data_IF_108935502947
#
_entry.id   IF_108935502947
#
_cell.length_a   1.000
_cell.length_b   1.000
_cell.length_c   1.000
_cell.angle_alpha   90.00
_cell.angle_beta   90.00
_cell.angle_gamma   90.00
#
_symmetry.space_group_name_H-M   'P 1'
#
loop_
_entity.id
_entity.type
_entity.pdbx_description
1 polymer ?
#
# COMPACT_ATOMS: atom_id res chain seq x y z
N UNK A 1 136.47 -3.49 64.14
CA UNK A 1 136.60 -3.67 62.34
C UNK A 1 136.72 -3.29 61.74
N UNK A 2 137.69 -2.39 61.00
CA UNK A 2 137.63 -0.91 60.62
C UNK A 2 136.29 -0.60 59.21
N UNK A 3 135.91 0.72 59.92
CA UNK A 3 134.65 1.41 59.10
C UNK A 3 135.63 1.61 57.63
N UNK A 4 135.47 1.05 56.47
CA UNK A 4 135.78 2.04 55.60
C UNK A 4 134.86 2.80 54.99
N UNK A 5 134.88 4.04 55.22
CA UNK A 5 134.46 5.33 54.98
C UNK A 5 133.97 5.80 53.21
N UNK A 6 132.57 6.26 53.29
CA UNK A 6 132.01 5.55 51.73
C UNK A 6 132.60 6.47 51.02
N UNK A 7 133.42 6.25 50.06
CA UNK A 7 133.95 7.36 49.25
C UNK A 7 132.53 7.89 48.32
N UNK A 8 132.45 9.08 48.57
CA UNK A 8 131.51 10.09 48.57
C UNK A 8 130.96 10.45 46.74
N UNK A 9 132.42 10.23 45.90
CA UNK A 9 132.91 10.95 44.29
C UNK A 9 132.47 9.34 43.63
N UNK A 10 132.81 7.98 44.32
CA UNK A 10 132.47 6.53 44.06
C UNK A 10 130.82 5.96 43.96
N UNK A 11 130.10 6.88 45.44
CA UNK A 11 128.82 6.80 45.34
C UNK A 11 128.00 7.09 44.40
N UNK A 12 128.25 8.89 44.13
CA UNK A 12 127.72 9.80 43.34
C UNK A 12 127.94 9.28 41.82
N UNK A 13 128.96 8.10 41.15
CA UNK A 13 129.30 7.82 40.11
C UNK A 13 128.36 6.86 39.55
N UNK A 14 128.34 6.28 41.04
CA UNK A 14 127.20 4.50 40.67
C UNK A 14 125.81 4.83 40.81
N UNK A 15 125.06 6.03 40.97
CA UNK A 15 123.62 6.74 41.46
C UNK A 15 123.58 7.20 39.64
N UNK A 16 124.69 7.67 39.39
CA UNK A 16 124.53 8.62 38.07
C UNK A 16 124.61 7.48 36.93
N UNK A 17 125.44 6.20 36.89
CA UNK A 17 125.45 4.96 36.36
C UNK A 17 123.76 4.28 36.57
N UNK A 18 123.04 4.46 36.81
CA UNK A 18 122.02 3.76 38.00
C UNK A 18 120.64 5.08 37.09
N UNK A 19 121.07 5.57 36.55
CA UNK A 19 120.22 6.38 35.64
C UNK A 19 119.67 7.76 36.70
N UNK A 20 120.11 7.98 37.87
CA UNK A 20 119.41 9.14 38.99
C UNK A 20 120.18 10.39 38.66
N UNK A 21 119.54 11.67 37.83
CA UNK A 21 119.71 12.77 37.98
C UNK A 21 121.10 13.51 38.77
N UNK A 22 121.76 14.58 38.19
CA UNK A 22 122.71 15.03 38.61
C UNK A 22 122.29 15.42 40.72
N UNK A 23 121.26 16.36 40.11
CA UNK A 23 120.49 16.81 41.71
C UNK A 23 119.99 15.59 42.52
N UNK A 24 119.07 14.70 42.28
CA UNK A 24 119.04 13.75 43.05
C UNK A 24 119.96 12.66 43.75
N UNK A 25 121.33 12.31 42.86
CA UNK A 25 122.47 11.86 42.78
C UNK A 25 123.39 12.88 43.98
N UNK A 26 123.39 14.00 43.56
CA UNK A 26 124.32 14.61 45.08
C UNK A 26 123.25 14.85 45.96
N UNK A 27 121.97 15.10 46.24
CA UNK A 27 120.84 14.94 47.39
C UNK A 27 121.12 13.42 48.27
N UNK A 28 120.78 12.36 47.42
CA UNK A 28 121.44 11.19 47.90
C UNK A 28 122.56 10.76 47.89
N UNK A 29 123.63 11.40 47.82
CA UNK A 29 125.01 10.73 48.88
C UNK A 29 125.14 11.98 50.08
N UNK A 30 124.85 13.20 49.74
CA UNK A 30 124.81 14.34 51.11
C UNK A 30 123.77 13.24 52.30
N UNK A 31 122.95 12.84 52.03
CA UNK A 31 121.89 12.58 53.03
C UNK A 31 122.29 11.42 53.78
N UNK A 32 122.92 9.94 52.85
CA UNK A 32 123.92 9.29 53.15
C UNK A 32 125.05 9.78 53.86
N UNK A 33 125.90 10.66 53.91
CA UNK A 33 126.88 10.96 54.40
C UNK A 33 126.82 11.62 55.79
N UNK A 34 125.46 12.31 55.92
CA UNK A 34 125.08 12.68 57.37
C UNK A 34 124.71 11.88 58.19
N UNK A 35 123.58 10.62 57.16
CA UNK A 35 123.52 9.18 58.03
C UNK A 35 124.43 8.26 58.51
N UNK A 36 125.59 8.42 58.18
CA UNK A 36 126.96 7.83 58.41
C UNK A 36 127.61 8.49 59.49
N UNK A 37 127.19 9.82 60.08
CA UNK A 37 127.77 10.57 61.01
C UNK A 37 127.23 10.50 62.41
N UNK A 38 125.66 10.51 62.65
CA UNK A 38 125.47 10.14 63.54
C UNK A 38 124.84 8.64 64.01
N UNK A 39 125.21 7.42 63.32
CA UNK A 39 124.84 6.26 63.75
C UNK A 39 123.44 5.81 64.28
N UNK A 40 122.75 6.16 63.74
CA UNK A 40 121.10 6.36 64.11
C UNK A 40 120.76 5.68 62.55
N UNK A 41 121.07 5.13 61.30
CA UNK A 41 120.33 4.90 60.44
C UNK A 41 121.55 3.62 59.87
N UNK A 42 121.06 2.44 60.31
CA UNK A 42 122.22 1.47 59.59
C UNK A 42 121.03 1.00 58.12
N UNK A 43 122.19 0.14 57.03
CA UNK A 43 122.08 -0.11 55.92
C UNK A 43 120.40 -1.03 56.10
N UNK A 44 120.37 -1.71 57.17
CA UNK A 44 119.35 -2.54 57.39
C UNK A 44 117.78 -1.60 57.60
N UNK A 45 117.57 -0.43 58.14
CA UNK A 45 116.75 0.19 58.78
C UNK A 45 116.30 1.06 57.23
N UNK A 46 117.02 1.62 56.17
CA UNK A 46 116.81 1.73 54.99
C UNK A 46 116.10 0.47 54.55
N UNK A 47 116.58 -0.73 54.45
CA UNK A 47 116.08 -1.49 53.55
C UNK A 47 114.83 -1.78 53.95
N UNK A 48 114.56 -2.09 55.35
CA UNK A 48 113.23 -1.77 56.30
C UNK A 48 112.35 -1.39 55.79
N UNK A 49 112.90 0.33 55.39
CA UNK A 49 111.74 1.47 55.01
C UNK A 49 111.02 1.02 53.37
N UNK A 50 112.46 0.81 52.74
CA UNK A 50 112.49 0.44 51.29
C UNK A 50 111.02 -0.91 51.09
N UNK A 51 111.17 -2.21 52.02
CA UNK A 51 110.60 -3.43 51.77
C UNK A 51 108.95 -2.78 52.08
N UNK A 52 109.06 -2.20 53.36
CA UNK A 52 107.80 -1.68 53.67
C UNK A 52 107.27 -0.94 52.55
N UNK A 53 107.50 0.20 51.52
CA UNK A 53 107.29 0.66 50.77
C UNK A 53 106.73 0.36 49.68
N UNK A 54 107.83 -1.10 49.19
CA UNK A 54 107.33 -1.87 48.36
C UNK A 54 106.16 -2.64 48.35
N UNK A 55 105.72 -3.16 50.01
CA UNK A 55 104.71 -3.56 50.04
C UNK A 55 103.54 -3.05 50.30
N UNK A 56 103.65 -1.94 50.43
CA UNK A 56 102.53 -0.98 50.52
C UNK A 56 102.42 -0.43 48.94
N UNK A 57 103.10 -0.07 48.21
CA UNK A 57 102.82 -0.12 46.82
C UNK A 57 102.24 -1.33 45.81
N UNK A 58 102.47 -2.52 46.28
CA UNK A 58 102.29 -3.68 45.65
C UNK A 58 100.45 -4.17 46.48
N UNK A 59 99.88 -3.53 48.05
CA UNK A 59 99.16 -3.20 48.20
C UNK A 59 98.00 -2.91 47.82
N UNK A 60 98.78 -1.02 47.12
CA UNK A 60 97.74 0.05 46.58
C UNK A 60 97.40 -0.40 45.40
N UNK A 61 98.39 -1.14 44.30
CA UNK A 61 98.50 -1.90 43.08
C UNK A 61 97.10 -2.93 43.12
N UNK A 62 97.20 -3.74 43.86
CA UNK A 62 96.08 -4.83 43.95
C UNK A 62 94.88 -4.04 44.42
N UNK A 63 94.78 -3.05 44.84
CA UNK A 63 93.66 -2.30 45.16
C UNK A 63 92.90 -1.62 43.98
N UNK A 64 94.26 -1.09 43.55
CA UNK A 64 93.54 -0.52 42.21
C UNK A 64 92.98 -1.36 41.19
N UNK A 65 93.94 -2.36 40.97
CA UNK A 65 93.44 -3.51 40.12
C UNK A 65 91.94 -3.98 40.19
N UNK A 66 91.46 -3.94 41.37
CA UNK A 66 90.39 -4.50 41.76
C UNK A 66 89.30 -3.63 41.41
N UNK A 67 89.71 -2.06 41.85
CA UNK A 67 88.36 -1.20 41.54
C UNK A 67 88.41 -0.77 40.17
N UNK A 68 89.54 -1.03 39.24
CA UNK A 68 89.34 -1.09 38.08
C UNK A 68 88.68 -2.25 37.28
N UNK A 69 88.87 -3.59 38.02
CA UNK A 69 87.67 -4.61 37.56
C UNK A 69 86.41 -4.45 37.86
N UNK A 70 86.03 -3.79 39.33
CA UNK A 70 84.83 -3.40 39.75
C UNK A 70 84.01 -2.48 38.99
N UNK A 71 85.31 -1.48 38.44
CA UNK A 71 84.18 -0.32 37.68
C UNK A 71 83.96 -1.02 36.57
N UNK A 72 84.95 -1.85 35.89
CA UNK A 72 84.50 -2.25 34.42
C UNK A 72 83.26 -3.37 34.63
N UNK A 73 83.11 -3.56 35.50
CA UNK A 73 81.76 -4.66 35.63
C UNK A 73 80.80 -3.59 35.73
N UNK A 74 81.00 -2.98 36.92
CA UNK A 74 79.23 -1.86 36.68
C UNK A 74 79.12 -1.30 35.79
N UNK A 75 80.39 -0.47 34.81
CA UNK A 75 80.00 -0.05 33.68
C UNK A 75 79.93 -0.98 32.62
N UNK A 76 79.94 -1.98 32.65
CA UNK A 76 79.33 -3.28 31.37
C UNK A 76 78.09 -3.30 31.56
N UNK A 77 77.42 -3.38 33.05
CA UNK A 77 75.79 -3.78 33.57
C UNK A 77 75.26 -2.50 33.36
N UNK A 78 75.96 -1.10 33.35
CA UNK A 78 75.30 -0.09 32.53
C UNK A 78 74.86 -0.18 31.23
N UNK A 79 76.35 -0.20 30.92
CA UNK A 79 75.56 -0.95 29.04
C UNK A 79 74.84 -1.51 28.93
N UNK A 80 74.44 -3.40 29.55
CA UNK A 80 73.32 -3.66 29.12
C UNK A 80 72.24 -3.35 29.39
N UNK A 81 71.90 -2.49 30.83
CA UNK A 81 71.09 -1.61 31.08
C UNK A 81 70.48 -0.38 30.41
N UNK A 82 71.48 -0.05 29.08
CA UNK A 82 71.11 1.23 28.28
C UNK A 82 70.63 0.30 27.33
N UNK A 83 71.33 -0.94 26.63
CA UNK A 83 70.48 -1.76 25.93
C UNK A 83 68.82 -2.21 25.91
N UNK A 84 68.99 -2.34 27.50
CA UNK A 84 67.58 -3.09 27.48
C UNK A 84 66.41 -1.47 27.41
N UNK A 85 66.85 -0.86 28.14
CA UNK A 85 65.98 0.87 27.92
C UNK A 85 65.83 0.82 26.49
N UNK A 86 66.68 0.82 25.69
CA UNK A 86 66.51 1.30 23.93
C UNK A 86 65.78 0.75 23.82
N UNK A 87 65.95 -0.80 23.80
CA UNK A 87 65.03 -2.18 23.29
C UNK A 87 63.58 -1.98 23.72
N UNK A 88 62.97 -1.57 24.88
CA UNK A 88 61.84 -0.81 25.69
C UNK A 88 61.63 0.24 24.64
N UNK A 89 62.22 1.23 24.52
CA UNK A 89 61.46 2.32 23.94
C UNK A 89 61.50 2.46 22.27
N UNK A 90 62.15 1.52 21.79
CA UNK A 90 61.70 0.69 20.28
C UNK A 90 60.65 0.42 20.11
N UNK A 91 60.38 -0.67 20.74
CA UNK A 91 58.77 -1.45 21.35
C UNK A 91 57.45 -0.43 21.60
N UNK A 92 58.14 0.50 22.64
CA UNK A 92 56.75 1.86 22.67
C UNK A 92 56.64 2.31 21.96
N UNK A 93 57.28 2.94 21.23
CA UNK A 93 57.31 3.79 19.89
C UNK A 93 56.38 2.68 18.63
N UNK A 94 56.98 1.56 18.48
CA UNK A 94 56.20 0.66 17.63
C UNK A 94 54.82 0.15 18.45
N UNK A 95 54.22 0.49 19.41
CA UNK A 95 53.07 0.20 20.41
C UNK A 95 52.15 1.66 20.15
N UNK A 96 53.28 2.82 20.09
CA UNK A 96 52.68 4.29 19.92
C UNK A 96 51.78 4.05 18.42
N UNK A 97 52.95 3.75 17.20
CA UNK A 97 52.48 3.60 15.85
C UNK A 97 51.26 2.80 15.86
N UNK A 98 50.98 1.88 16.14
CA UNK A 98 49.97 1.00 16.20
C UNK A 98 48.34 1.26 16.69
N UNK A 99 48.68 1.79 18.00
CA UNK A 99 47.45 2.72 18.50
C UNK A 99 46.97 3.96 17.70
N UNK A 100 48.20 4.20 17.24
CA UNK A 100 47.76 5.82 16.77
C UNK A 100 47.00 4.95 14.82
N UNK A 101 47.41 4.35 14.66
CA UNK A 101 46.69 3.15 13.27
C UNK A 101 44.83 2.84 13.90
N UNK A 102 44.74 2.00 14.78
CA UNK A 102 43.71 1.50 15.59
C UNK A 102 42.64 2.58 15.53
N UNK A 103 43.40 3.69 16.02
CA UNK A 103 42.78 5.12 16.63
C UNK A 103 42.37 6.15 15.07
N UNK A 104 42.82 5.87 14.38
CA UNK A 104 42.51 6.00 12.70
C UNK A 104 41.14 5.10 12.00
N UNK A 105 41.66 3.93 12.58
CA UNK A 105 40.68 2.99 11.77
C UNK A 105 39.23 3.52 12.59
N UNK A 106 39.22 3.29 13.59
CA UNK A 106 38.12 3.43 14.73
C UNK A 106 37.39 4.69 14.31
N UNK A 107 38.22 5.98 13.83
CA UNK A 107 37.60 7.23 13.53
C UNK A 107 36.98 7.20 12.02
N UNK A 108 37.23 6.36 11.29
CA UNK A 108 37.15 5.92 10.10
C UNK A 108 35.48 5.02 9.93
N UNK A 109 35.57 4.10 11.03
CA UNK A 109 34.61 3.27 11.27
C UNK A 109 32.91 4.13 11.72
N UNK A 110 33.54 4.83 12.95
CA UNK A 110 32.90 6.07 13.61
C UNK A 110 32.20 6.96 12.31
N UNK A 111 32.79 7.04 11.48
CA UNK A 111 32.12 8.62 10.14
C UNK A 111 31.46 7.56 9.45
N UNK A 112 31.67 6.20 9.01
CA UNK A 112 30.90 5.25 7.98
C UNK A 112 29.21 5.05 9.35
N UNK A 113 29.46 4.52 10.21
CA UNK A 113 28.28 4.03 10.90
C UNK A 113 27.10 5.55 11.51
N UNK A 114 28.09 6.88 10.82
CA UNK A 114 26.88 7.86 10.99
C UNK A 114 26.37 8.61 9.96
N UNK A 115 26.75 8.07 8.55
CA UNK A 115 26.28 7.96 7.53
C UNK A 115 25.50 6.95 7.03
N UNK A 116 25.65 5.38 8.10
CA UNK A 116 24.26 4.80 7.55
C UNK A 116 23.36 5.40 8.73
N UNK A 117 23.66 5.57 9.59
CA UNK A 117 22.23 6.02 10.88
C UNK A 117 21.56 7.76 9.94
N UNK A 118 22.22 8.30 9.21
CA UNK A 118 21.76 9.44 8.54
C UNK A 118 20.44 9.07 7.34
N UNK A 119 21.03 7.61 6.94
CA UNK A 119 20.44 7.31 5.49
C UNK A 119 19.59 6.32 6.10
N UNK A 120 19.62 5.50 7.22
CA UNK A 120 18.18 5.15 7.97
C UNK A 120 17.07 5.90 8.28
N UNK A 121 17.42 7.16 8.97
CA UNK A 121 16.55 8.23 9.25
C UNK A 121 15.70 8.70 7.96
N UNK A 122 16.51 8.80 7.32
CA UNK A 122 15.93 8.95 5.56
C UNK A 122 14.48 8.05 4.90
N UNK A 123 15.33 6.69 5.06
CA UNK A 123 14.57 5.84 4.91
C UNK A 123 13.25 5.77 5.23
N UNK A 124 13.66 5.88 7.03
CA UNK A 124 12.27 5.70 8.29
C UNK A 124 11.19 7.10 7.92
N UNK A 125 11.92 8.13 6.91
CA UNK A 125 11.22 9.52 7.24
C UNK A 125 10.14 9.26 5.76
N UNK A 126 10.52 8.18 4.77
CA UNK A 126 9.82 7.92 3.76
C UNK A 126 9.09 7.18 4.10
N UNK A 127 9.01 5.69 4.67
CA UNK A 127 8.32 4.82 4.83
C UNK A 127 7.16 5.13 6.12
N UNK A 128 7.42 6.38 6.60
CA UNK A 128 6.03 7.10 7.33
C UNK A 128 5.24 7.80 6.87
N UNK A 129 6.05 8.33 5.35
CA UNK A 129 5.09 8.82 4.17
C UNK A 129 4.40 8.31 3.66
N UNK A 130 5.10 7.09 3.04
CA UNK A 130 4.18 6.03 2.36
C UNK A 130 2.50 5.36 3.41
N UNK A 131 3.11 5.17 4.42
CA UNK A 131 2.38 4.32 5.62
C UNK A 131 1.29 5.92 5.39
N UNK A 132 1.36 6.56 5.39
CA UNK A 132 0.49 7.88 5.48
C UNK A 132 -0.28 8.33 4.69
N UNK A 133 0.44 7.76 3.74
CA UNK A 133 -0.44 7.62 2.00
C UNK A 133 -1.70 6.49 1.92
N UNK A 134 -0.64 5.35 2.23
CA UNK A 134 -1.84 4.25 2.08
C UNK A 134 -2.78 4.08 3.19
N UNK A 135 -2.72 4.98 4.35
CA UNK A 135 -3.64 5.06 5.43
C UNK A 135 -5.02 5.86 4.73
N UNK A 136 -4.55 6.85 4.10
CA UNK A 136 -5.46 7.52 3.23
C UNK A 136 -5.94 7.04 1.83
N UNK A 137 -5.41 6.05 1.18
CA UNK A 137 -5.94 5.57 0.19
C UNK A 137 -6.72 4.54 0.73
N UNK A 138 -6.85 3.85 1.74
CA UNK A 138 -7.99 2.56 2.70
C UNK A 138 -8.82 3.41 2.96
N UNK A 139 -9.16 4.84 3.55
CA UNK A 139 -10.32 5.43 3.72
C UNK A 139 -10.79 5.97 2.80
N UNK A 140 -10.41 6.25 1.29
CA UNK A 140 -11.07 6.56 0.22
C UNK A 140 -11.90 5.66 -0.55
N UNK A 141 -10.85 4.10 0.14
CA UNK A 141 -11.71 2.93 -0.86
C UNK A 141 -12.94 2.54 0.20
N UNK A 142 -12.87 3.07 1.34
CA UNK A 142 -13.91 2.36 2.48
C UNK A 142 -14.91 3.38 1.91
N UNK A 143 -14.98 4.44 1.68
CA UNK A 143 -15.85 5.64 1.17
C UNK A 143 -16.83 4.82 -0.48
N UNK A 144 -15.84 4.26 -0.88
CA UNK A 144 -16.43 3.98 -2.33
C UNK A 144 -17.10 3.21 -2.14
N UNK A 145 -16.46 1.88 -0.92
CA UNK A 145 -17.68 0.58 -0.74
C UNK A 145 -18.60 1.29 -0.27
N UNK A 146 -18.46 2.32 0.83
CA UNK A 146 -20.21 2.43 1.08
C UNK A 146 -21.01 2.98 -0.04
N UNK A 147 -20.27 3.80 -0.62
CA UNK A 147 -21.35 4.68 -1.62
C UNK A 147 -21.99 3.47 -2.76
N UNK A 148 -21.20 2.40 -3.10
CA UNK A 148 -21.59 1.49 -4.14
C UNK A 148 -22.25 0.47 -3.45
N UNK A 149 -22.43 0.47 -2.46
CA UNK A 149 -23.30 -0.51 -1.40
C UNK A 149 -24.76 0.18 -0.93
N UNK A 150 -24.65 1.87 -1.03
CA UNK A 150 -25.81 2.25 -1.28
C UNK A 150 -26.62 2.04 -2.76
N UNK A 151 -25.84 2.49 -3.99
CA UNK A 151 -26.30 2.03 -5.42
C UNK A 151 -26.85 0.71 -5.57
N UNK A 152 -26.22 -0.44 -4.92
CA UNK A 152 -26.86 -1.76 -4.84
C UNK A 152 -27.92 -1.91 -4.56
N UNK A 153 -28.53 -1.06 -3.30
CA UNK A 153 -29.55 -1.09 -2.59
C UNK A 153 -30.77 -0.52 -3.29
N UNK A 154 -30.29 0.83 -3.53
CA UNK A 154 -31.50 1.35 -4.87
C UNK A 154 -31.74 0.56 -6.00
N UNK A 155 -30.46 0.33 -6.68
CA UNK A 155 -30.85 -0.93 -7.82
C UNK A 155 -31.61 -2.03 -7.31
N UNK A 156 -31.91 -2.56 -6.16
CA UNK A 156 -32.45 -3.45 -5.83
C UNK A 156 -34.19 -2.91 -5.68
N UNK A 157 -34.14 -2.08 -5.22
CA UNK A 157 -35.48 -1.17 -5.17
C UNK A 157 -35.87 -1.34 -6.39
N UNK A 158 -35.46 -0.56 -7.36
CA UNK A 158 -36.12 -0.02 -8.63
C UNK A 158 -36.42 -1.65 -9.32
N UNK A 159 -35.52 -2.46 -9.01
CA UNK A 159 -35.56 -3.88 -9.35
C UNK A 159 -37.06 -4.52 -9.22
N UNK A 160 -37.45 -4.38 -7.71
CA UNK A 160 -38.50 -4.86 -7.21
C UNK A 160 -39.49 -3.87 -8.01
N UNK A 161 -39.58 -2.45 -8.14
CA UNK A 161 -40.72 -1.92 -8.14
C UNK A 161 -41.33 -2.31 -9.70
N UNK A 162 -40.37 -2.65 -10.76
CA UNK A 162 -40.24 -2.62 -11.65
C UNK A 162 -40.82 -4.00 -12.45
N UNK A 163 -40.46 -5.04 -11.00
CA UNK A 163 -41.11 -6.70 -11.53
C UNK A 163 -42.82 -5.93 -10.70
N UNK A 164 -43.04 -5.13 -10.16
CA UNK A 164 -44.48 -4.88 -9.35
C UNK A 164 -45.34 -4.42 -10.89
N UNK A 165 -44.73 -3.50 -11.12
CA UNK A 165 -45.42 -2.76 -12.59
C UNK A 165 -45.58 -3.84 -13.73
N UNK A 166 -44.74 -4.45 -14.21
CA UNK A 166 -44.89 -5.51 -14.90
C UNK A 166 -46.04 -6.88 -14.83
N UNK A 167 -46.06 -7.18 -13.42
CA UNK A 167 -47.38 -7.82 -12.97
C UNK A 167 -48.47 -7.70 -13.07
N UNK A 168 -48.37 -5.83 -12.36
CA UNK A 168 -49.70 -5.34 -13.16
C UNK A 168 -50.13 -5.25 -14.43
N UNK A 169 -49.33 -4.71 -15.45
CA UNK A 169 -49.30 -4.49 -16.54
C UNK A 169 -49.58 -5.71 -17.45
N UNK A 170 -49.11 -7.24 -16.82
CA UNK A 170 -49.83 -8.08 -17.07
C UNK A 170 -51.41 -8.46 -16.58
N UNK A 171 -51.93 -8.61 -15.74
CA UNK A 171 -53.17 -8.34 -15.51
C UNK A 171 -54.25 -7.21 -15.89
N UNK A 172 -53.51 -6.17 -16.37
CA UNK A 172 -54.65 -5.03 -17.31
C UNK A 172 -54.68 -5.91 -19.36
N UNK A 173 -53.38 -6.49 -19.55
CA UNK A 173 -53.50 -7.44 -20.67
C UNK A 173 -54.53 -8.60 -20.29
N UNK A 174 -54.80 -8.88 -19.41
CA UNK A 174 -55.16 -10.10 -19.49
C UNK A 174 -56.60 -9.60 -19.34
N UNK A 175 -57.07 -8.95 -18.24
CA UNK A 175 -58.47 -7.78 -18.36
C UNK A 175 -59.24 -7.06 -20.04
N UNK A 176 -57.96 -6.58 -20.53
CA UNK A 176 -58.56 -6.24 -21.69
C UNK A 176 -58.21 -7.32 -23.39
N UNK A 177 -57.71 -8.51 -22.87
CA UNK A 177 -57.90 -9.78 -23.67
C UNK A 177 -59.55 -10.45 -23.51
N UNK A 178 -60.28 -10.33 -22.17
CA UNK A 178 -61.34 -10.75 -22.00
C UNK A 178 -62.26 -9.59 -22.17
N UNK A 179 -62.47 -7.96 -22.16
CA UNK A 179 -63.19 -7.84 -22.50
C UNK A 179 -62.77 -7.26 -24.25
N UNK A 180 -62.37 -7.58 -25.12
CA UNK A 180 -61.95 -8.00 -26.60
C UNK A 180 -63.06 -9.01 -26.71
N UNK A 181 -62.91 -10.58 -26.37
CA UNK A 181 -63.52 -11.46 -26.64
C UNK A 181 -65.40 -11.20 -26.04
N UNK A 182 -65.54 -10.68 -25.06
CA UNK A 182 -66.73 -10.10 -24.82
C UNK A 182 -67.40 -9.74 -25.98
N UNK A 183 -66.25 -8.28 -26.24
CA UNK A 183 -67.04 -7.25 -27.35
C UNK A 183 -67.26 -8.66 -28.41
N UNK A 184 -66.63 -9.46 -28.67
CA UNK A 184 -66.93 -10.21 -30.03
C UNK A 184 -67.89 -11.26 -29.81
N UNK A 185 -68.48 -11.42 -28.63
CA UNK A 185 -69.49 -12.00 -28.67
C UNK A 185 -71.10 -11.35 -28.87
N UNK A 186 -70.78 -9.88 -28.01
CA UNK A 186 -71.50 -8.80 -28.67
C UNK A 186 -71.96 -8.51 -29.69
N UNK A 187 -70.63 -8.30 -30.52
CA UNK A 187 -71.06 -8.25 -32.26
C UNK A 187 -71.49 -8.92 -32.88
N UNK A 188 -71.71 -10.64 -32.81
CA UNK A 188 -71.90 -11.74 -32.76
C UNK A 188 -73.49 -11.65 -32.86
N UNK A 189 -74.13 -11.47 -31.65
CA UNK A 189 -75.10 -11.40 -31.41
C UNK A 189 -75.73 -10.60 -32.20
N UNK A 190 -75.91 -9.23 -32.39
CA UNK A 190 -75.73 -8.33 -32.49
C UNK A 190 -76.02 -8.33 -34.20
N UNK A 191 -75.10 -9.13 -34.95
CA UNK A 191 -75.38 -9.59 -36.21
C UNK A 191 -76.51 -10.47 -36.37
N UNK A 192 -76.61 -11.22 -35.73
CA UNK A 192 -77.77 -11.94 -35.30
C UNK A 192 -78.99 -11.49 -35.61
N UNK A 193 -79.47 -11.06 -34.70
CA UNK A 193 -80.60 -9.61 -34.41
C UNK A 193 -81.24 -8.72 -35.47
N UNK A 194 -79.35 -8.31 -36.34
CA UNK A 194 -79.87 -7.90 -37.48
C UNK A 194 -80.21 -8.78 -38.64
N UNK A 195 -79.74 -9.85 -38.86
CA UNK A 195 -80.02 -10.54 -39.79
C UNK A 195 -81.87 -11.21 -39.32
N UNK A 196 -82.33 -11.62 -38.23
CA UNK A 196 -83.68 -11.41 -37.51
C UNK A 196 -84.67 -10.75 -37.98
N UNK A 197 -84.00 -9.01 -38.05
CA UNK A 197 -85.25 -8.30 -38.19
C UNK A 197 -85.15 -7.80 -39.63
N UNK A 198 -84.15 -7.85 -40.17
CA UNK A 198 -84.56 -8.04 -41.70
C UNK A 198 -84.99 -9.33 -42.12
N UNK A 199 -85.43 -9.77 -41.96
CA UNK A 199 -86.39 -11.24 -42.35
C UNK A 199 -87.71 -11.07 -42.07
N UNK A 200 -87.74 -10.42 -40.71
CA UNK A 200 -89.03 -9.71 -40.06
C UNK A 200 -89.67 -8.84 -41.14
N UNK A 201 -88.67 -7.62 -41.62
CA UNK A 201 -89.17 -7.27 -42.63
C UNK A 201 -89.12 -7.36 -43.67
N UNK A 202 -88.96 -8.88 -44.27
CA UNK A 202 -89.24 -9.08 -45.60
C UNK A 202 -90.75 -9.77 -45.54
N UNK A 203 -90.82 -10.71 -44.23
CA UNK A 203 -92.50 -11.19 -44.18
C UNK A 203 -93.79 -9.90 -43.97
N UNK A 204 -93.50 -8.71 -43.43
CA UNK A 204 -94.13 -7.77 -43.00
C UNK A 204 -94.43 -6.96 -44.50
N UNK A 205 -93.34 -6.79 -45.57
CA UNK A 205 -93.38 -6.35 -46.87
C UNK A 205 -94.71 -7.50 -47.63
N UNK A 206 -94.17 -8.62 -47.53
CA UNK A 206 -95.47 -9.86 -47.96
C UNK A 206 -96.57 -9.81 -47.37
N UNK A 207 -96.85 -9.82 -46.27
CA UNK A 207 -98.01 -9.31 -45.64
C UNK A 207 -99.00 -7.79 -45.76
N UNK A 208 -98.26 -6.71 -46.16
CA UNK A 208 -98.40 -5.35 -46.97
C UNK A 208 -99.32 -6.17 -48.19
N UNK A 209 -98.67 -6.54 -48.92
CA UNK A 209 -98.71 -6.91 -50.30
C UNK A 209 -100.25 -7.99 -50.50
N UNK A 210 -100.33 -9.04 -49.15
CA UNK A 210 -101.12 -9.62 -49.25
C UNK A 210 -102.48 -8.83 -49.25
N UNK A 211 -102.13 -8.36 -48.08
CA UNK A 211 -103.48 -7.23 -47.76
C UNK A 211 -103.93 -6.38 -48.57
N UNK A 212 -102.88 -6.09 -49.52
CA UNK A 212 -103.00 -4.99 -51.13
C UNK A 212 -104.29 -5.73 -51.87
N UNK A 213 -103.80 -6.50 -52.24
CA UNK A 213 -104.66 -7.44 -53.02
C UNK A 213 -105.84 -7.81 -52.80
N UNK A 214 -106.32 -8.30 -50.83
CA UNK A 214 -107.55 -8.50 -50.21
C UNK A 214 -108.26 -7.32 -50.47
N UNK A 215 -107.70 -6.16 -50.31
CA UNK A 215 -108.23 -4.58 -50.49
C UNK A 215 -108.58 -4.32 -51.71
N UNK A 216 -108.07 -4.95 -52.84
CA UNK A 216 -108.03 -4.75 -54.57
C UNK A 216 -109.72 -5.58 -54.70
N UNK A 217 -109.68 -6.88 -54.25
CA UNK A 217 -110.43 -7.89 -54.14
C UNK A 217 -111.93 -7.27 -53.51
N UNK A 218 -112.04 -6.90 -52.43
CA UNK A 218 -112.85 -6.35 -51.78
C UNK A 218 -113.79 -4.97 -52.29
N UNK A 219 -112.82 -4.17 -53.16
CA UNK A 219 -113.29 -3.19 -53.52
C UNK A 219 -113.93 -3.77 -55.19
N UNK A 220 -113.80 -4.57 -55.83
CA UNK A 220 -114.47 -5.66 -56.90
C UNK A 220 -115.84 -5.82 -55.97
N UNK A 221 -115.35 -7.00 -55.07
CA UNK A 221 -117.31 -7.30 -54.62
C UNK A 221 -117.54 -6.34 -54.15
N UNK A 222 -117.63 -5.26 -53.80
CA UNK A 222 -118.28 -3.89 -53.20
C UNK A 222 -118.71 -3.24 -54.55
N UNK A 223 -118.29 -3.29 -55.66
CA UNK A 223 -118.29 -2.86 -56.99
C UNK A 223 -119.46 -3.59 -57.55
N UNK A 224 -119.75 -4.91 -57.53
CA UNK A 224 -120.25 -5.66 -58.04
C UNK A 224 -121.98 -5.98 -57.38
N UNK A 225 -121.64 -6.02 -55.96
CA UNK A 225 -123.07 -5.65 -55.04
C UNK A 225 -123.62 -4.36 -55.45
N UNK A 226 -122.90 -2.96 -55.46
CA UNK A 226 -123.50 -1.79 -56.14
C UNK A 226 -123.87 -1.79 -57.31
N UNK A 227 -123.48 -2.77 -58.50
CA UNK A 227 -124.07 -3.33 -59.41
C UNK A 227 -125.18 -4.32 -59.38
N UNK A 228 -125.21 -4.95 -58.54
CA UNK A 228 -126.58 -5.82 -58.28
C UNK A 228 -127.73 -5.61 -57.35
N UNK A 229 -127.19 -4.14 -56.33
CA UNK A 229 -128.41 -3.79 -55.62
C UNK A 229 -128.94 -2.67 -56.26
N UNK A 230 -128.31 -1.71 -57.46
CA UNK A 230 -128.39 -1.06 -58.81
C UNK A 230 -129.93 -2.12 -59.90
N UNK A 231 -129.18 -2.97 -60.18
CA UNK A 231 -130.18 -3.92 -61.18
C UNK A 231 -131.61 -4.51 -60.10
N UNK A 232 -131.18 -4.51 -58.87
CA UNK A 232 -132.11 -4.93 -58.01
C UNK A 232 -133.93 -3.94 -57.77
N UNK A 233 -133.29 -2.83 -57.83
CA UNK A 233 -133.77 -1.35 -57.67
C UNK A 233 -134.36 -0.99 -59.13
N UNK A 234 -133.46 -1.20 -59.97
CA UNK A 234 -134.59 -1.43 -61.46
C UNK A 234 -135.33 -2.34 -61.37
N UNK A 235 -135.31 -3.58 -60.97
CA UNK A 235 -136.25 -4.39 -61.14
C UNK A 235 -137.30 -4.00 -60.39
N UNK A 236 -137.29 -3.70 -59.05
CA UNK A 236 -138.15 -3.19 -58.22
C UNK A 236 -138.98 -1.57 -59.21
N UNK A 237 -138.56 -1.11 -59.82
CA UNK A 237 -139.39 0.01 -60.42
C UNK A 237 -139.85 -0.25 -61.26
N UNK A 238 -139.66 -1.77 -62.00
CA UNK A 238 -140.14 -2.46 -63.01
C UNK A 238 -141.37 -3.45 -62.24
N UNK A 239 -141.49 -3.79 -61.04
CA UNK A 239 -142.48 -4.36 -60.71
C UNK A 239 -143.25 -3.35 -60.44
N UNK A 240 -143.12 -2.09 -59.86
CA UNK A 240 -143.76 -1.22 -59.18
C UNK A 240 -144.90 -0.52 -60.79
N UNK A 241 -144.29 -0.25 -61.64
CA UNK A 241 -145.02 0.03 -62.46
C UNK A 241 -145.80 -0.82 -63.41
N UNK A 242 -145.52 -1.67 -63.51
CA UNK A 242 -146.26 -3.45 -63.67
C UNK A 242 -147.55 -3.46 -62.97
N UNK A 243 -147.39 -3.26 -61.09
CA UNK A 243 -148.46 -2.97 -60.40
C UNK A 243 -149.22 -2.00 -60.52
N UNK A 244 -148.97 -0.79 -60.74
CA UNK A 244 -149.49 0.56 -60.76
C UNK A 244 -150.30 0.03 -62.60
N UNK A 245 -150.46 -0.15 -63.54
CA UNK A 245 -150.61 -0.55 -64.38
C UNK A 245 -151.61 -1.53 -64.46
N UNK A 246 -151.21 -2.55 -64.14
CA UNK A 246 -152.61 -3.34 -63.21
C UNK A 246 -153.82 -3.13 -62.61
N UNK A 247 -152.87 -2.09 -61.65
CA UNK A 247 -153.93 -1.60 -60.59
C UNK A 247 -155.03 -0.30 -61.33
N UNK A 248 -154.67 0.40 -62.00
CA UNK A 248 -155.52 1.49 -62.87
C UNK A 248 -156.50 0.90 -64.38
N UNK A 249 -155.77 -0.44 -64.73
CA UNK A 249 -156.44 -1.50 -65.57
C UNK A 249 -157.81 -2.23 -65.12
N UNK A 250 -157.67 -2.40 -63.96
CA UNK A 250 -158.47 -2.99 -62.61
C UNK A 250 -159.47 -1.94 -62.98
N UNK A 251 -159.13 -0.83 -62.60
CA UNK A 251 -160.25 0.35 -61.81
C UNK A 251 -161.02 0.80 -63.74
N UNK A 252 -160.14 0.97 -64.47
CA UNK A 252 -160.71 0.92 -65.72
C UNK A 252 -162.35 0.12 -65.89
N UNK A 253 -161.59 -1.29 -65.97
CA UNK A 253 -162.51 -2.68 -65.98
C UNK A 253 -163.79 -2.31 -64.87
N UNK A 254 -163.67 -2.01 -64.17
CA UNK A 254 -164.52 -1.81 -62.85
C UNK A 254 -165.56 -0.30 -63.16
N UNK A 255 -165.18 0.28 -63.85
CA UNK A 255 -165.54 1.47 -64.14
C UNK A 255 -166.42 1.34 -65.23
N UNK A 256 -166.15 0.41 -66.34
CA UNK A 256 -166.68 0.41 -67.73
C UNK A 256 -167.66 -0.82 -66.83
N UNK A 257 -167.68 -1.20 -66.43
CA UNK A 257 -168.84 -2.26 -66.07
C UNK A 257 -170.05 -1.50 -65.33
N UNK A 258 -169.57 -0.36 -64.57
CA UNK A 258 -170.64 0.68 -63.55
C UNK A 258 -171.45 1.07 -64.77
N UNK A 259 -170.95 1.82 -66.05
CA UNK A 259 -171.57 2.35 -67.30
C UNK A 259 -172.06 2.04 -68.24
N UNK A 260 -172.44 0.74 -68.11
CA UNK A 260 -173.38 -0.28 -68.74
C UNK A 260 -174.71 -0.73 -67.95
#
# INVERSE_FOLDING_TARGET
>A
MTLAMMNTHKAFKRLQRAGINDRQAEAMVAIFSELQQDNALSRADVMRAFQFQNQHIMMLSTQLKKAESDLRTETGDVAKGVEVLQTDNDVFRTDIVELKTDVAELKADVAELKTDVAELKTDVAELKTDVAKLKTDVDELKTDVAELKTDVAELKKDVAELKTDVAELKTDVAKLKTDVAELKTDVAELKTDVAELKTDVAELKTDVAELKTDVAELKTDVAELKTDVGNLKNDMCWVKRLMMVMTTTLLMATMKYMLV
#
